data_IF_295498773170
#
_entry.id   IF_295498773170
#
_cell.length_a   1.000
_cell.length_b   1.000
_cell.length_c   1.000
_cell.angle_alpha   90.00
_cell.angle_beta   90.00
_cell.angle_gamma   90.00
#
_symmetry.space_group_name_H-M   'P 1'
#
loop_
_entity.id
_entity.type
_entity.pdbx_description
1 polymer ?
#
# COMPACT_ATOMS: atom_id res chain seq x y z
N UNK A 1 5.62 3.98 -8.70
CA UNK A 1 4.67 3.42 -9.78
C UNK A 1 5.36 2.49 -10.35
N UNK A 2 4.20 1.49 -10.72
CA UNK A 2 4.16 0.28 -11.43
C UNK A 2 3.57 0.31 -12.20
N UNK A 3 3.87 -0.01 -13.64
CA UNK A 3 3.12 -0.43 -15.06
C UNK A 3 2.92 -2.17 -15.00
N UNK A 4 1.64 -2.20 -15.45
CA UNK A 4 1.38 -3.65 -15.78
C UNK A 4 0.96 -4.21 -17.21
N UNK A 5 1.56 -4.49 -17.88
CA UNK A 5 0.59 -5.09 -19.17
C UNK A 5 -0.07 -6.49 -18.93
N UNK A 6 -0.72 -7.26 -19.64
CA UNK A 6 -1.73 -8.11 -19.50
C UNK A 6 -2.09 -8.20 -20.60
N UNK A 7 -1.58 -9.58 -20.80
CA UNK A 7 -1.92 -10.98 -22.49
C UNK A 7 -3.37 -10.83 -22.67
N UNK A 8 -3.84 -11.01 -21.61
CA UNK A 8 -5.77 -10.58 -22.24
C UNK A 8 -6.62 -9.80 -21.15
N UNK A 9 -7.73 -9.76 -21.51
CA UNK A 9 -8.53 -8.89 -21.06
C UNK A 9 -9.07 -8.71 -19.51
N UNK A 10 -8.23 -8.39 -18.91
CA UNK A 10 -8.74 -8.74 -17.40
C UNK A 10 -9.07 -6.85 -16.80
N UNK A 11 -10.03 -6.54 -16.68
CA UNK A 11 -10.51 -5.11 -16.02
C UNK A 11 -9.52 -4.78 -14.66
N UNK A 12 -9.97 -3.78 -14.88
CA UNK A 12 -9.17 -3.52 -13.84
C UNK A 12 -9.48 -3.22 -11.92
N UNK A 13 -11.25 -3.55 -12.31
CA UNK A 13 -11.98 -4.12 -10.87
C UNK A 13 -11.49 -5.02 -10.49
N UNK A 14 -10.79 -7.02 -11.54
CA UNK A 14 -9.81 -7.59 -10.89
C UNK A 14 -9.04 -7.66 -10.37
N UNK A 15 -8.20 -6.78 -11.08
CA UNK A 15 -7.00 -6.59 -10.06
C UNK A 15 -7.11 -5.67 -8.91
N UNK A 16 -7.91 -4.82 -8.61
CA UNK A 16 -8.09 -4.08 -7.65
C UNK A 16 -8.04 -5.28 -6.26
N UNK A 17 -9.58 -6.01 -6.91
CA UNK A 17 -9.94 -7.01 -6.21
C UNK A 17 -8.55 -8.01 -5.61
N UNK A 18 -8.18 -8.31 -6.37
CA UNK A 18 -7.17 -9.71 -6.09
C UNK A 18 -6.15 -8.36 -5.27
N UNK A 19 -5.11 -7.33 -5.21
CA UNK A 19 -4.89 -6.66 -4.21
C UNK A 19 -5.66 -6.42 -3.20
N UNK A 20 -6.54 -6.44 -2.98
CA UNK A 20 -7.61 -6.32 -1.83
C UNK A 20 -7.42 -7.50 -1.09
N UNK A 21 -7.62 -8.41 -1.83
CA UNK A 21 -7.83 -10.14 -1.28
C UNK A 21 -6.42 -9.83 -0.88
N UNK A 22 -5.16 -10.27 -1.27
CA UNK A 22 -4.24 -10.75 -0.70
C UNK A 22 -3.27 -9.46 0.24
N UNK A 23 -3.85 -8.81 0.22
CA UNK A 23 -3.52 -7.50 1.68
C UNK A 23 -4.81 -7.54 2.44
N UNK A 24 -5.90 -8.34 2.72
CA UNK A 24 -7.00 -8.07 3.15
C UNK A 24 -6.90 -8.24 4.67
N UNK A 25 -5.70 -8.70 5.48
CA UNK A 25 -5.61 -9.17 6.55
C UNK A 25 -3.74 -8.57 7.02
N UNK A 26 -3.49 -7.32 6.08
CA UNK A 26 -2.15 -6.83 5.98
C UNK A 26 -2.58 -5.66 7.12
N UNK A 27 -1.88 -4.98 8.51
CA UNK A 27 -1.69 -4.10 9.33
C UNK A 27 -1.49 -3.17 8.77
N UNK A 28 -0.71 -2.99 7.65
CA UNK A 28 -0.06 -1.66 7.41
C UNK A 28 -0.75 -1.62 5.65
N UNK A 29 -1.33 -2.11 5.32
CA UNK A 29 -1.21 -1.99 3.69
C UNK A 29 -3.12 -1.57 3.41
N UNK A 30 -3.03 -0.54 2.77
CA UNK A 30 -4.86 -0.43 2.26
C UNK A 30 -4.67 -0.18 0.94
N UNK A 31 -5.06 -0.62 0.77
CA UNK A 31 -5.62 -1.04 -0.98
C UNK A 31 -6.68 0.32 -1.37
N UNK A 32 -6.93 1.13 -2.09
CA UNK A 32 -7.79 2.57 -2.28
C UNK A 32 -8.56 1.84 -3.16
N UNK A 33 -9.62 3.14 -3.56
CA UNK A 33 -10.75 2.74 -4.97
C UNK A 33 -10.10 2.79 -6.08
N UNK A 34 -10.26 2.12 -6.73
CA UNK A 34 -9.61 2.53 -8.68
C UNK A 34 -9.86 3.69 -9.05
N UNK A 35 -8.66 4.03 -9.66
CA UNK A 35 -8.31 5.64 -9.86
C UNK A 35 -8.17 6.52 -8.93
N UNK A 36 -7.99 6.05 -7.74
CA UNK A 36 -7.68 6.84 -6.30
C UNK A 36 -6.27 7.80 -6.46
N UNK A 37 -6.31 8.74 -6.76
CA UNK A 37 -4.40 9.56 -6.89
C UNK A 37 -3.97 9.54 -5.39
N UNK A 38 -2.81 8.73 -5.14
CA UNK A 38 -2.42 9.07 -3.52
C UNK A 38 -1.43 10.24 -3.94
N UNK A 39 -1.48 10.79 -2.43
CA UNK A 39 -0.79 11.64 -1.88
C UNK A 39 0.28 11.14 -0.72
N UNK A 40 1.11 11.97 -0.85
CA UNK A 40 2.54 11.34 0.23
C UNK A 40 1.60 11.86 1.61
N UNK A 41 0.66 13.06 1.09
CA UNK A 41 0.09 13.34 2.60
C UNK A 41 -0.43 12.39 3.38
N UNK A 42 -1.23 11.56 2.81
CA UNK A 42 -1.80 10.35 3.43
C UNK A 42 -1.12 9.60 4.15
N UNK A 43 -0.10 9.45 3.88
CA UNK A 43 0.67 8.21 4.35
C UNK A 43 1.86 9.11 5.40
N UNK A 44 1.86 10.60 5.65
CA UNK A 44 2.75 10.98 6.20
C UNK A 44 2.83 10.52 7.93
N UNK A 45 4.11 10.63 8.57
CA UNK A 45 3.89 10.18 9.94
C UNK A 45 3.29 8.34 10.16
N UNK A 46 2.68 8.26 8.92
CA UNK A 46 2.47 6.71 9.21
C UNK A 46 3.86 5.54 8.78
N UNK A 47 3.51 4.45 9.44
CA UNK A 47 3.59 3.04 9.08
C UNK A 47 3.19 2.37 7.52
N UNK A 48 2.11 3.37 7.39
CA UNK A 48 1.18 2.48 6.12
C UNK A 48 2.04 2.97 4.73
N UNK A 49 0.80 1.55 3.76
CA UNK A 49 1.87 1.79 2.46
C UNK A 49 0.13 1.49 2.03
N UNK A 50 -0.34 3.15 0.82
CA UNK A 50 -1.09 2.91 0.31
C UNK A 50 -1.15 2.16 -1.30
N UNK A 51 -1.97 1.58 -1.69
CA UNK A 51 -1.98 1.18 -3.07
C UNK A 51 -3.10 1.66 -3.61
N UNK A 52 -3.06 2.03 -4.95
CA UNK A 52 -3.95 2.22 -6.13
C UNK A 52 -3.96 1.63 -7.39
N UNK A 53 -4.81 1.29 -8.27
CA UNK A 53 -4.92 0.97 -9.43
C UNK A 53 -5.63 1.88 -10.28
N UNK A 54 -5.17 2.30 -11.11
CA UNK A 54 -4.88 3.09 -11.91
C UNK A 54 -5.92 2.58 -13.38
N UNK A 55 -6.20 3.63 -14.28
CA UNK A 55 -6.39 2.96 -15.59
C UNK A 55 -5.36 4.19 -16.66
N UNK A 56 -5.00 3.37 -17.76
CA UNK A 56 -4.00 4.14 -18.95
C UNK A 56 -5.00 4.10 -19.84
N UNK A 57 -4.35 5.41 -20.84
CA UNK A 57 -4.58 5.12 -21.78
C UNK A 57 -5.03 4.26 -23.38
N UNK A 58 -4.23 3.16 -23.02
CA UNK A 58 -4.16 2.02 -23.42
C UNK A 58 -4.86 1.24 -22.75
N UNK A 59 -5.45 0.10 -23.66
CA UNK A 59 -6.09 -1.06 -22.90
C UNK A 59 -5.53 -2.23 -22.70
N UNK A 60 -5.83 -2.57 -21.49
CA UNK A 60 -4.72 -4.07 -21.02
C UNK A 60 -3.46 -3.51 -20.25
N UNK A 61 -3.25 -2.22 -19.71
CA UNK A 61 -2.01 -1.72 -19.45
C UNK A 61 -2.80 -1.06 -18.18
N UNK A 62 -2.40 -0.92 -16.92
CA UNK A 62 -2.57 -0.39 -16.00
C UNK A 62 -1.06 -0.02 -14.94
N UNK A 63 -1.53 0.91 -13.60
CA UNK A 63 -0.96 1.43 -13.67
C UNK A 63 -1.19 1.36 -11.80
N UNK A 64 0.02 0.61 -11.16
CA UNK A 64 0.12 0.77 -9.92
C UNK A 64 0.70 2.09 -8.78
N UNK A 65 0.00 2.93 -8.35
CA UNK A 65 0.48 3.80 -7.66
C UNK A 65 0.33 2.88 -6.12
N UNK A 66 1.66 3.41 -5.93
CA UNK A 66 2.28 3.25 -4.11
C UNK A 66 2.75 4.31 -3.58
N UNK A 67 2.52 4.82 -2.18
CA UNK A 67 2.89 5.74 -1.46
C UNK A 67 3.20 5.63 0.03
N UNK A 68 4.54 5.29 0.59
CA UNK A 68 4.65 5.32 2.19
C UNK A 68 5.22 6.39 2.66
N UNK A 69 5.60 6.46 3.39
CA UNK A 69 6.62 7.53 4.42
C UNK A 69 7.91 7.21 4.39
N UNK A 70 8.65 7.76 3.74
CA UNK A 70 10.22 7.19 3.70
C UNK A 70 10.91 7.13 4.97
N UNK A 71 10.88 7.95 6.04
CA UNK A 71 11.60 8.13 7.18
C UNK A 71 10.97 6.79 8.38
N UNK A 72 9.51 6.21 8.37
CA UNK A 72 8.96 5.55 8.82
C UNK A 72 8.61 4.14 8.41
N UNK A 73 8.01 3.94 7.30
CA UNK A 73 7.73 3.06 6.75
C UNK A 73 9.06 2.79 6.03
N UNK A 74 9.83 3.14 5.19
CA UNK A 74 10.43 3.41 4.42
C UNK A 74 12.02 3.05 5.04
N UNK A 75 11.78 3.24 6.38
CA UNK A 75 12.89 3.43 7.17
C UNK A 75 12.66 2.36 8.55
N UNK A 76 12.79 3.59 9.43
CA UNK A 76 12.74 2.98 10.92
C UNK A 76 11.76 2.25 11.63
N UNK A 77 10.30 2.89 11.31
CA UNK A 77 8.77 1.74 11.25
C UNK A 77 9.30 0.70 10.75
N UNK A 78 9.43 0.31 9.54
CA UNK A 78 10.28 -1.17 9.22
C UNK A 78 10.55 -1.87 9.65
N UNK A 79 11.69 -1.35 10.27
CA UNK A 79 12.62 -2.12 11.18
C UNK A 79 11.86 -2.58 12.29
N UNK A 80 11.18 -1.62 13.47
CA UNK A 80 10.08 -2.15 14.57
C UNK A 80 9.24 -3.47 13.89
N UNK A 81 8.26 -3.12 12.93
CA UNK A 81 7.83 -4.00 12.58
C UNK A 81 7.96 -5.62 11.95
N UNK A 82 9.80 -5.47 11.81
CA UNK A 82 10.59 -6.53 11.67
C UNK A 82 10.34 -7.03 13.06
N UNK A 83 11.03 -6.44 14.11
CA UNK A 83 11.51 -6.91 14.95
C UNK A 83 10.19 -7.19 16.39
N UNK A 84 9.18 -6.63 15.85
CA UNK A 84 7.86 -7.07 16.58
C UNK A 84 7.48 -8.14 16.01
N UNK A 85 7.67 -8.89 14.67
CA UNK A 85 7.35 -10.25 14.35
C UNK A 85 8.46 -11.16 14.40
N UNK A 86 9.38 -10.94 14.61
CA UNK A 86 10.35 -11.98 15.11
C UNK A 86 10.43 -12.11 16.64
N UNK A 87 9.80 -11.07 17.06
CA UNK A 87 9.57 -11.64 18.41
C UNK A 87 7.91 -12.22 18.79
N UNK A 88 7.42 -12.23 18.22
CA UNK A 88 6.04 -12.69 18.24
C UNK A 88 5.23 -10.98 19.33
N UNK A 89 5.64 -9.96 18.75
CA UNK A 89 5.00 -9.36 19.57
C UNK A 89 3.76 -8.83 18.18
N UNK A 90 2.74 -7.81 19.00
CA UNK A 90 1.73 -7.63 17.95
C UNK A 90 2.35 -6.85 16.69
N UNK A 91 2.60 -7.15 15.90
CA UNK A 91 3.20 -6.19 14.40
C UNK A 91 2.85 -4.90 14.37
N UNK A 92 1.76 -4.28 14.96
CA UNK A 92 1.72 -2.73 15.04
C UNK A 92 2.04 -2.28 16.31
N UNK A 93 3.15 -2.70 17.58
CA UNK A 93 3.39 -2.38 18.91
C UNK A 93 4.10 -1.23 18.90
N UNK A 94 4.38 -0.09 19.01
CA UNK A 94 4.72 1.45 18.71
C UNK A 94 4.92 1.86 17.26
N UNK A 95 3.49 1.86 16.84
CA UNK A 95 3.53 1.86 15.43
C UNK A 95 2.18 2.99 15.46
N UNK A 96 1.50 2.37 15.75
CA UNK A 96 0.15 3.00 15.31
C UNK A 96 -0.49 4.41 16.45
N UNK A 97 0.61 5.25 16.06
CA UNK A 97 0.42 6.41 16.49
C UNK A 97 -0.09 7.70 15.20
N UNK A 98 -1.33 8.76 15.71
CA UNK A 98 -1.83 9.42 14.91
C UNK A 98 -1.22 10.71 15.07
N UNK A 99 -1.07 11.71 13.98
CA UNK A 99 -0.61 13.15 14.44
C UNK A 99 -0.18 13.73 15.59
N UNK A 100 1.58 12.81 15.18
CA UNK A 100 1.99 13.33 16.72
C UNK A 100 2.77 14.64 16.73
N UNK A 101 2.51 14.99 15.25
CA UNK A 101 2.54 16.47 14.73
C UNK A 101 2.16 17.57 14.82
#
# INVERSE_FOLDING_TARGET
MLYIDTNKKISIGKIQQCLKQYYKNKTFVKVLKINKLISTNDVINTNNCHLSVCNTRSKNKYIILSAIDNLIKGGAGQAIQNMNIKFNFNESLGLRWKNFF
#
